data_IF_495029699071
#
_entry.id   IF_495029699071
#
_cell.length_a   1.000
_cell.length_b   1.000
_cell.length_c   1.000
_cell.angle_alpha   90.00
_cell.angle_beta   90.00
_cell.angle_gamma   90.00
#
_symmetry.space_group_name_H-M   'P 1'
#
loop_
_entity.id
_entity.type
_entity.pdbx_description
1 polymer ?
#
# COMPACT_ATOMS: atom_id res chain seq x y z
N UNK A 1 -20.23 -4.45 10.48
CA UNK A 1 -20.23 -4.41 9.40
C UNK A 1 -19.39 -5.80 9.50
N UNK A 2 -20.05 -6.79 7.87
CA UNK A 2 -19.16 -8.12 7.35
C UNK A 2 -17.93 -7.93 7.08
N UNK A 3 -16.61 -9.31 7.16
CA UNK A 3 -15.08 -8.95 6.99
C UNK A 3 -15.36 -8.67 5.48
N UNK A 4 -16.21 -9.25 4.59
CA UNK A 4 -16.10 -8.57 3.25
C UNK A 4 -16.74 -7.33 3.05
N UNK A 5 -17.44 -6.51 4.05
CA UNK A 5 -17.55 -4.87 3.27
C UNK A 5 -16.82 -4.25 3.62
N UNK A 6 -15.88 -5.02 4.65
CA UNK A 6 -14.10 -4.38 5.34
C UNK A 6 -13.04 -4.13 3.88
N UNK A 7 -13.29 -5.23 3.55
CA UNK A 7 -11.94 -5.80 2.31
C UNK A 7 -12.72 -4.71 1.34
N UNK A 8 -13.73 -4.97 0.56
CA UNK A 8 -14.01 -3.90 -0.13
C UNK A 8 -14.03 -2.61 0.07
N UNK A 9 -14.18 -2.27 1.27
CA UNK A 9 -13.68 -0.52 1.87
C UNK A 9 -12.54 -0.26 1.55
N UNK A 10 -11.59 -1.20 1.85
CA UNK A 10 -9.92 -0.73 1.61
C UNK A 10 -9.52 -1.18 0.53
N UNK A 11 -9.89 -1.68 -0.33
CA UNK A 11 -10.18 -1.46 -2.15
C UNK A 11 -10.43 -0.43 -2.63
N UNK A 12 -11.51 0.03 -2.22
CA UNK A 12 -12.02 1.69 -2.96
C UNK A 12 -11.12 2.62 -1.65
N UNK A 13 -10.93 1.96 -0.84
CA UNK A 13 -9.44 3.57 -0.26
C UNK A 13 -8.20 3.14 -0.97
N UNK A 14 -8.08 2.53 -1.47
CA UNK A 14 -6.75 2.33 -2.30
C UNK A 14 -6.91 2.70 -3.55
N UNK A 15 -7.95 2.48 -4.16
CA UNK A 15 -8.08 3.56 -5.39
C UNK A 15 -8.38 4.95 -5.11
N UNK A 16 -9.24 5.10 -4.26
CA UNK A 16 -8.97 6.89 -3.59
C UNK A 16 -7.84 7.77 -3.54
N UNK A 17 -6.60 6.77 -2.93
CA UNK A 17 -5.67 6.83 -2.74
C UNK A 17 -4.60 7.42 -3.89
N UNK A 18 -4.84 5.95 -5.06
CA UNK A 18 -4.62 6.60 -6.12
C UNK A 18 -4.79 7.71 -6.88
N UNK A 19 -6.13 7.85 -6.81
CA UNK A 19 -6.46 9.07 -7.75
C UNK A 19 -6.38 10.19 -7.12
N UNK A 20 -6.19 10.58 -5.54
CA UNK A 20 -5.75 11.77 -5.41
C UNK A 20 -4.08 11.68 -5.72
N UNK A 21 -3.31 10.71 -5.57
CA UNK A 21 -1.98 11.00 -6.63
C UNK A 21 -1.75 11.87 -7.94
N UNK A 22 -2.45 10.62 -8.76
CA UNK A 22 -2.70 11.11 -9.63
C UNK A 22 -3.66 12.53 -10.15
N UNK A 23 -4.24 13.59 -9.08
CA UNK A 23 -5.08 14.74 -9.01
C UNK A 23 -3.99 15.67 -8.49
N UNK A 24 -3.11 15.30 -8.04
CA UNK A 24 -1.60 16.07 -7.85
C UNK A 24 -1.63 16.46 -6.12
N UNK A 25 -2.75 15.41 -5.56
CA UNK A 25 -2.95 15.92 -4.17
C UNK A 25 -2.14 14.69 -3.28
N UNK A 26 -0.85 14.94 -3.88
CA UNK A 26 0.21 13.68 -3.42
C UNK A 26 0.50 13.44 -2.16
N UNK A 27 0.03 14.36 -0.85
CA UNK A 27 0.72 13.90 0.25
C UNK A 27 -0.62 13.42 0.47
N UNK A 28 -2.16 13.66 0.66
CA UNK A 28 -3.44 13.51 1.21
C UNK A 28 -3.38 11.84 0.37
N UNK A 29 -2.99 11.68 -0.89
CA UNK A 29 -2.95 10.32 -1.48
C UNK A 29 -2.38 9.20 -0.96
N UNK A 30 -0.46 10.12 -0.51
CA UNK A 30 0.15 8.71 0.33
C UNK A 30 -0.35 8.34 2.03
N UNK A 31 -1.11 9.23 2.66
CA UNK A 31 -2.03 9.24 3.95
C UNK A 31 -2.81 8.28 3.56
N UNK A 32 -3.65 8.41 2.43
CA UNK A 32 -4.92 7.27 2.15
C UNK A 32 -4.02 6.28 2.23
N UNK A 33 -3.03 5.93 1.43
CA UNK A 33 -2.54 4.44 1.18
C UNK A 33 -1.71 3.49 2.42
N UNK A 34 -1.40 4.48 3.26
CA UNK A 34 -0.71 3.65 4.40
C UNK A 34 -1.66 3.35 5.18
N UNK A 35 -2.82 4.18 5.18
CA UNK A 35 -4.02 3.94 6.07
C UNK A 35 -4.80 2.49 5.40
N UNK A 36 -4.98 2.68 4.30
CA UNK A 36 -5.06 1.28 3.88
C UNK A 36 -4.09 -0.24 4.13
N UNK A 37 -2.78 0.20 3.99
CA UNK A 37 -1.46 -0.86 4.58
C UNK A 37 -2.12 -1.20 6.29
N UNK A 38 -2.22 0.05 7.04
CA UNK A 38 -2.63 -0.55 8.08
C UNK A 38 -3.18 -1.61 8.21
N UNK A 39 -4.31 -0.69 7.97
CA UNK A 39 -5.79 -1.93 7.59
C UNK A 39 -5.42 -3.50 7.33
N UNK A 40 -4.81 -3.37 6.13
CA UNK A 40 -4.50 -4.61 5.62
C UNK A 40 -3.55 -5.72 6.26
N UNK A 41 -2.59 -4.99 6.93
CA UNK A 41 -1.85 -5.50 7.33
C UNK A 41 -2.53 -6.02 9.18
N UNK A 42 -3.42 -5.21 9.76
CA UNK A 42 -3.87 -5.80 11.28
C UNK A 42 -4.79 -6.67 10.91
N UNK A 43 -5.38 -7.19 9.31
CA UNK A 43 -6.74 -8.20 8.89
C UNK A 43 -6.22 -9.63 9.39
N UNK A 44 -7.08 -10.38 10.33
CA UNK A 44 -6.94 -11.49 10.62
C UNK A 44 -6.75 -12.91 9.44
N UNK A 45 -7.13 -12.24 8.41
CA UNK A 45 -7.01 -13.21 7.25
C UNK A 45 -5.62 -11.68 5.90
N UNK A 46 -5.06 -11.72 6.36
CA UNK A 46 -3.55 -11.03 5.40
C UNK A 46 -3.58 -11.25 3.94
N UNK A 47 -3.62 -10.55 3.40
CA UNK A 47 -3.94 -10.36 1.68
C UNK A 47 -2.39 -10.17 1.17
N UNK A 48 -1.54 -10.88 1.71
CA UNK A 48 -0.13 -10.82 1.42
C UNK A 48 -0.10 -9.99 0.05
N UNK A 49 -0.48 -10.37 -1.02
CA UNK A 49 -0.50 -9.91 -2.96
C UNK A 49 -0.78 -8.61 -2.40
N UNK A 50 -2.06 -8.23 -1.75
CA UNK A 50 -2.68 -6.97 -1.79
C UNK A 50 -2.14 -5.85 -1.03
N UNK A 51 -1.23 -6.77 0.00
CA UNK A 51 -0.27 -5.57 0.89
C UNK A 51 0.99 -5.60 0.27
N UNK A 52 1.15 -5.96 -0.70
CA UNK A 52 2.86 -5.75 -1.58
C UNK A 52 2.36 -4.77 -2.98
N UNK A 53 1.12 -4.92 -2.85
CA UNK A 53 0.41 -3.74 -4.00
C UNK A 53 0.40 -2.33 -3.52
N UNK A 54 0.21 -1.96 -2.64
CA UNK A 54 0.23 -1.19 -1.77
C UNK A 54 1.18 -0.40 -1.43
N UNK A 55 2.27 -1.56 -1.00
CA UNK A 55 3.36 -1.11 -0.37
C UNK A 55 4.70 -0.59 -2.06
N UNK A 56 4.51 -1.14 -3.03
CA UNK A 56 4.81 -0.92 -3.93
C UNK A 56 4.56 0.57 -4.64
N UNK A 57 2.98 0.47 -4.26
CA UNK A 57 2.47 2.13 -4.89
C UNK A 57 3.03 3.14 -3.94
N UNK A 58 3.29 3.17 -2.76
CA UNK A 58 3.81 3.72 -2.06
C UNK A 58 5.45 4.56 -2.08
N UNK A 59 6.19 3.09 -2.47
CA UNK A 59 7.30 3.34 -2.75
C UNK A 59 7.40 4.01 -3.90
N UNK A 60 6.76 3.79 -4.99
CA UNK A 60 6.92 4.69 -6.72
C UNK A 60 6.57 6.38 -6.28
N UNK A 61 5.37 6.80 -4.77
CA UNK A 61 5.35 7.74 -4.98
C UNK A 61 6.33 8.57 -4.13
N UNK A 62 7.19 7.65 -3.26
CA UNK A 62 8.21 8.35 -2.66
C UNK A 62 9.16 8.80 -3.47
N UNK A 63 9.63 7.68 -4.47
CA UNK A 63 10.59 7.86 -5.75
C UNK A 63 10.37 9.13 -6.35
N UNK A 64 9.03 9.44 -6.56
CA UNK A 64 8.62 11.04 -7.36
C UNK A 64 8.74 11.98 -6.48
N UNK A 65 8.84 11.86 -5.03
CA UNK A 65 8.84 12.88 -3.86
C UNK A 65 10.72 13.42 -4.20
N UNK A 66 11.19 12.49 -4.32
CA UNK A 66 13.00 12.21 -4.06
C UNK A 66 13.13 11.64 -2.33
N UNK A 67 12.47 11.01 -1.89
CA UNK A 67 12.96 10.31 -1.28
C UNK A 67 12.85 8.90 -1.01
N UNK A 68 13.72 9.07 -2.38
CA UNK A 68 14.21 7.39 -2.65
C UNK A 68 14.95 6.31 -1.83
N UNK A 69 15.14 6.92 -0.37
CA UNK A 69 16.27 5.88 0.63
C UNK A 69 14.82 5.37 1.34
N UNK A 70 13.79 6.22 1.78
CA UNK A 70 12.64 5.29 2.13
C UNK A 70 11.77 4.13 1.41
N UNK A 71 12.30 4.68 0.11
CA UNK A 71 11.06 3.86 -1.12
C UNK A 71 12.12 2.67 -1.51
N UNK A 72 13.40 2.57 -1.21
CA UNK A 72 14.10 1.57 -1.04
C UNK A 72 14.34 0.72 -0.07
N UNK A 73 13.71 1.03 1.51
CA UNK A 73 13.71 0.24 2.85
C UNK A 73 12.52 -0.80 2.37
N UNK A 74 11.10 -0.32 1.59
CA UNK A 74 9.57 -0.54 1.35
C UNK A 74 10.13 -1.52 0.45
N UNK A 75 11.30 -1.37 -1.24
CA UNK A 75 11.44 -2.19 -1.71
C UNK A 75 12.43 -3.97 -1.17
N UNK A 76 13.42 -3.70 -0.09
CA UNK A 76 13.60 -4.49 0.33
C UNK A 76 12.57 -5.26 0.77
N UNK A 77 11.99 -4.48 2.29
CA UNK A 77 10.84 -5.09 2.65
C UNK A 77 10.13 -6.01 1.89
N UNK A 78 9.59 -5.82 0.35
CA UNK A 78 8.96 -6.44 -0.57
C UNK A 78 9.62 -7.43 -1.10
N UNK A 79 10.85 -6.99 -1.38
CA UNK A 79 11.67 -8.39 -2.17
C UNK A 79 12.29 -9.38 -0.64
N UNK A 80 12.18 -9.16 0.36
CA UNK A 80 12.08 -10.09 1.46
C UNK A 80 11.15 -11.05 1.42
N UNK A 81 9.86 -10.60 1.34
CA UNK A 81 8.62 -11.45 1.55
C UNK A 81 8.41 -11.71 0.04
N UNK A 82 8.61 -11.99 -1.00
CA UNK A 82 8.36 -12.19 -2.12
C UNK A 82 9.39 -13.90 -2.07
N UNK A 83 10.62 -13.79 -1.51
CA UNK A 83 11.71 -14.86 -1.07
C UNK A 83 10.82 -15.75 0.00
N UNK A 84 10.20 -15.36 0.47
CA UNK A 84 9.55 -16.15 1.37
C UNK A 84 8.45 -17.29 1.01
N UNK A 85 7.59 -16.43 0.06
CA UNK A 85 6.25 -16.80 -0.69
C UNK A 85 6.83 -18.19 -1.48
N UNK A 86 8.00 -17.62 -2.68
CA UNK A 86 8.33 -18.96 -3.82
C UNK A 86 8.86 -19.88 -2.91
N UNK A 87 9.40 -20.41 -1.66
CA UNK A 87 10.08 -21.31 -1.30
C UNK A 87 8.89 -22.13 -0.31
#
# INVERSE_FOLDING_TARGET
TTAHDQRRLTYASFELGKAQVLSGDVEEGLSTLERVLDIAADAEGKDFEFIVAIERRIAEILHTQGKSEEAAEIERRIAAVAHILED
#
